data_IF_039372438698
#
_entry.id   IF_039372438698
#
_cell.length_a   1.000
_cell.length_b   1.000
_cell.length_c   1.000
_cell.angle_alpha   90.00
_cell.angle_beta   90.00
_cell.angle_gamma   90.00
#
_symmetry.space_group_name_H-M   'P 1'
#
loop_
_entity.id
_entity.type
_entity.pdbx_description
1 polymer ?
#
# COMPACT_ATOMS: atom_id res chain seq x y z
N UNK A 1 -20.62 -10.61 59.89
CA UNK A 1 -21.06 -11.12 58.65
C UNK A 1 -22.08 -10.04 57.99
N UNK A 2 -21.60 -9.46 56.84
CA UNK A 2 -22.28 -8.96 56.30
C UNK A 2 -21.44 -9.74 54.72
N UNK A 3 -22.88 -10.31 54.09
CA UNK A 3 -22.20 -11.01 52.82
C UNK A 3 -22.89 -10.04 51.86
N UNK A 4 -21.71 -8.87 51.26
CA UNK A 4 -22.31 -7.95 50.44
C UNK A 4 -22.12 -8.53 48.80
N UNK A 5 -22.49 -8.97 48.08
CA UNK A 5 -22.54 -9.49 46.88
C UNK A 5 -22.30 -8.56 45.54
N UNK A 6 -21.12 -8.34 45.23
CA UNK A 6 -20.25 -7.04 44.07
C UNK A 6 -20.92 -7.90 43.00
N UNK A 7 -22.08 -7.29 42.14
CA UNK A 7 -21.68 -7.72 41.20
C UNK A 7 -20.65 -6.75 39.99
N UNK A 8 -20.17 -7.72 39.32
CA UNK A 8 -19.11 -7.13 38.64
C UNK A 8 -19.64 -6.27 37.37
N UNK A 9 -19.64 -4.69 36.90
CA UNK A 9 -19.76 -3.70 36.01
C UNK A 9 -18.78 -3.49 35.74
N UNK A 10 -17.71 -4.44 35.74
CA UNK A 10 -16.11 -4.28 34.84
C UNK A 10 -16.01 -5.07 33.72
N UNK A 11 -15.91 -4.21 32.71
CA UNK A 11 -15.76 -4.29 31.48
C UNK A 11 -14.05 -5.02 31.67
N UNK A 12 -13.71 -5.89 30.95
CA UNK A 12 -12.14 -6.42 30.93
C UNK A 12 -10.98 -5.67 30.29
N UNK A 13 -10.34 -5.25 31.19
CA UNK A 13 -9.42 -3.94 30.42
C UNK A 13 -9.00 -2.81 31.31
N UNK A 14 -8.13 -3.24 32.74
CA UNK A 14 -7.82 -2.17 33.27
C UNK A 14 -6.66 -1.05 32.91
N UNK A 15 -7.26 -0.25 31.87
CA UNK A 15 -6.53 0.80 31.24
C UNK A 15 -7.74 1.95 31.87
N UNK A 16 -7.23 3.01 32.25
CA UNK A 16 -7.90 4.62 32.69
C UNK A 16 -8.51 4.51 31.81
N UNK A 17 -10.18 4.78 31.81
CA UNK A 17 -11.08 5.50 30.98
C UNK A 17 -10.52 6.83 30.60
N UNK A 18 -10.45 7.00 29.52
CA UNK A 18 -10.08 8.13 28.68
C UNK A 18 -11.51 8.71 28.41
N UNK A 19 -11.92 10.33 29.19
CA UNK A 19 -12.99 10.91 29.10
C UNK A 19 -12.71 11.56 27.64
N UNK A 20 -13.86 12.27 26.76
CA UNK A 20 -14.02 13.20 26.03
C UNK A 20 -15.60 13.80 26.61
N UNK A 21 -14.79 15.28 27.23
CA UNK A 21 -15.75 16.17 28.09
C UNK A 21 -16.64 15.28 29.34
N UNK A 22 -17.12 15.04 29.08
CA UNK A 22 -18.43 13.83 30.31
C UNK A 22 -18.45 12.59 29.61
N UNK A 23 -18.21 12.15 28.24
CA UNK A 23 -18.66 10.77 27.97
C UNK A 23 -17.33 9.98 28.16
N UNK A 24 -17.90 8.75 28.99
CA UNK A 24 -16.40 7.64 28.71
C UNK A 24 -16.28 7.19 27.34
N UNK A 25 -15.03 7.47 26.99
CA UNK A 25 -15.02 6.74 25.70
C UNK A 25 -13.70 5.20 26.15
N UNK A 26 -14.48 4.64 25.16
CA UNK A 26 -13.32 3.42 24.80
C UNK A 26 -12.17 3.97 24.43
N UNK A 27 -10.92 2.79 24.42
CA UNK A 27 -9.54 3.59 23.97
C UNK A 27 -9.67 3.08 22.55
N UNK A 28 -9.91 4.15 21.99
CA UNK A 28 -10.03 3.83 20.81
C UNK A 28 -8.78 4.27 19.81
N UNK A 29 -7.59 4.08 19.21
CA UNK A 29 -6.50 3.78 18.99
C UNK A 29 -6.67 4.61 17.37
N UNK A 30 -7.12 5.91 16.96
CA UNK A 30 -7.35 6.67 15.46
C UNK A 30 -6.08 6.65 14.68
N UNK A 31 -4.56 6.37 15.35
CA UNK A 31 -3.67 6.58 14.65
C UNK A 31 -3.17 6.27 13.56
N UNK A 32 -4.05 4.78 13.12
CA UNK A 32 -3.14 4.69 11.88
C UNK A 32 -4.32 3.49 11.09
N UNK A 33 -5.96 4.20 11.21
CA UNK A 33 -7.02 3.45 10.27
C UNK A 33 -7.59 4.28 9.25
N UNK A 34 -7.35 2.99 8.12
CA UNK A 34 -8.43 4.04 6.82
C UNK A 34 -9.95 4.07 7.05
N UNK A 35 -10.22 3.05 7.62
CA UNK A 35 -11.97 3.41 8.06
C UNK A 35 -12.38 4.34 8.70
N UNK A 36 -11.70 4.84 9.94
CA UNK A 36 -12.54 5.94 9.86
C UNK A 36 -12.21 7.24 8.91
N UNK A 37 -11.36 7.91 8.99
CA UNK A 37 -11.31 8.85 7.43
C UNK A 37 -12.49 8.27 6.49
N UNK A 38 -12.78 7.24 5.64
CA UNK A 38 -13.53 7.17 5.08
C UNK A 38 -14.80 7.13 4.67
N UNK A 39 -15.30 6.58 6.85
CA UNK A 39 -16.60 6.95 7.28
C UNK A 39 -17.15 8.53 7.22
N UNK A 40 -16.18 8.96 7.85
CA UNK A 40 -16.13 10.70 8.04
C UNK A 40 -16.47 11.30 6.70
N UNK A 41 -15.40 11.18 5.64
CA UNK A 41 -15.54 11.66 4.11
C UNK A 41 -16.90 11.45 3.84
N UNK A 42 -17.28 9.90 4.00
CA UNK A 42 -18.93 9.72 3.80
C UNK A 42 -19.65 10.10 4.01
N UNK A 43 -19.75 10.92 5.88
CA UNK A 43 -21.00 11.74 6.33
C UNK A 43 -21.05 13.21 6.09
N UNK A 44 -19.39 13.41 5.69
CA UNK A 44 -19.07 15.16 5.49
C UNK A 44 -19.59 15.25 4.98
N UNK A 45 -19.77 14.60 3.35
CA UNK A 45 -20.02 15.14 2.13
C UNK A 45 -21.51 14.93 2.14
N UNK A 46 -22.57 14.45 3.08
CA UNK A 46 -23.81 14.81 3.04
C UNK A 46 -24.16 15.86 3.79
N UNK A 47 -23.11 16.36 5.39
CA UNK A 47 -23.04 17.30 5.77
C UNK A 47 -23.31 18.39 4.96
N UNK A 48 -22.03 18.33 4.09
CA UNK A 48 -21.78 19.73 3.77
C UNK A 48 -22.71 20.09 2.43
N UNK A 49 -23.54 18.93 1.91
CA UNK A 49 -24.50 19.02 0.96
C UNK A 49 -25.98 19.86 1.72
N UNK A 50 -26.27 19.26 3.27
CA UNK A 50 -27.12 19.87 3.84
C UNK A 50 -26.57 21.24 4.23
N UNK A 51 -25.54 21.93 4.69
CA UNK A 51 -25.18 22.94 4.61
C UNK A 51 -24.98 24.08 3.45
N UNK A 52 -24.94 23.57 2.43
CA UNK A 52 -24.68 24.20 1.73
C UNK A 52 -26.41 24.54 0.80
N UNK A 53 -27.16 23.89 1.14
CA UNK A 53 -28.90 24.12 1.15
C UNK A 53 -29.31 24.98 1.62
N UNK A 54 -28.54 25.14 3.28
CA UNK A 54 -29.32 25.73 4.18
C UNK A 54 -28.71 26.84 4.93
N UNK A 55 -27.38 27.55 4.27
CA UNK A 55 -26.44 28.67 4.48
C UNK A 55 -26.80 29.75 3.77
N UNK A 56 -27.00 30.33 3.53
CA UNK A 56 -26.80 31.35 2.97
C UNK A 56 -25.45 31.89 2.61
N UNK A 57 -25.42 32.09 0.75
CA UNK A 57 -24.29 31.94 0.03
C UNK A 57 -23.17 33.00 0.89
N UNK A 58 -23.35 34.16 1.51
CA UNK A 58 -22.33 34.97 1.71
C UNK A 58 -21.46 34.57 3.25
N UNK A 59 -22.35 33.47 3.55
CA UNK A 59 -21.59 32.68 5.25
C UNK A 59 -21.29 31.45 4.54
N UNK A 60 -21.47 31.04 3.33
CA UNK A 60 -21.18 29.60 3.02
C UNK A 60 -19.76 29.09 2.92
N UNK A 61 -18.68 30.36 2.62
CA UNK A 61 -17.31 30.06 3.26
C UNK A 61 -16.88 30.13 4.61
N UNK A 62 -17.50 30.33 5.11
CA UNK A 62 -16.39 30.29 6.94
C UNK A 62 -17.44 29.30 7.60
N UNK A 63 -19.16 29.81 7.28
CA UNK A 63 -20.02 28.55 7.94
C UNK A 63 -20.08 27.55 7.64
N UNK A 64 -19.85 26.70 6.72
CA UNK A 64 -19.33 25.45 6.33
C UNK A 64 -18.99 24.62 6.74
N UNK A 65 -16.87 24.99 6.68
CA UNK A 65 -16.08 24.11 7.84
C UNK A 65 -16.42 24.59 8.99
N UNK A 66 -16.68 25.78 9.36
CA UNK A 66 -16.71 25.43 10.82
C UNK A 66 -17.75 25.01 11.49
N UNK A 67 -19.23 24.86 10.87
CA UNK A 67 -20.36 23.82 11.57
C UNK A 67 -20.03 22.45 11.24
N UNK A 68 -19.36 22.47 10.05
CA UNK A 68 -18.86 20.16 9.81
C UNK A 68 -17.81 20.30 10.55
N UNK A 69 -16.73 21.04 10.98
CA UNK A 69 -15.75 21.06 12.26
C UNK A 69 -16.17 20.87 13.73
N UNK A 70 -17.25 21.39 14.21
CA UNK A 70 -18.44 21.51 15.30
C UNK A 70 -18.96 19.90 15.42
N UNK A 71 -19.26 19.67 13.86
CA UNK A 71 -20.13 18.61 14.09
C UNK A 71 -19.59 17.13 13.85
N UNK A 72 -18.15 17.05 13.10
CA UNK A 72 -17.54 16.04 12.80
C UNK A 72 -17.04 15.57 13.82
N UNK A 73 -15.85 16.95 14.52
CA UNK A 73 -14.95 16.38 15.62
C UNK A 73 -15.38 15.60 16.44
N UNK A 74 -16.44 15.50 17.08
CA UNK A 74 -16.99 15.21 18.19
C UNK A 74 -17.81 13.67 17.50
N UNK A 75 -18.27 13.66 16.12
CA UNK A 75 -19.36 12.62 15.45
C UNK A 75 -18.26 11.71 15.37
N UNK A 76 -16.61 12.06 15.21
CA UNK A 76 -15.88 11.25 14.56
C UNK A 76 -15.40 10.45 15.99
N UNK A 77 -15.45 11.13 16.59
CA UNK A 77 -14.57 10.47 18.39
C UNK A 77 -15.98 9.39 18.69
N UNK A 78 -17.33 9.62 19.09
CA UNK A 78 -18.38 9.15 19.43
C UNK A 78 -18.57 8.17 18.84
N UNK A 79 -19.14 7.90 17.46
CA UNK A 79 -19.96 7.50 16.14
C UNK A 79 -18.47 6.78 15.33
N UNK A 80 -17.87 8.14 14.94
CA UNK A 80 -17.60 6.70 13.55
C UNK A 80 -16.49 5.87 13.93
N UNK A 81 -15.58 6.27 15.09
CA UNK A 81 -14.36 5.27 15.52
C UNK A 81 -14.80 4.28 16.25
N UNK A 82 -15.75 3.87 17.11
CA UNK A 82 -16.64 3.16 17.53
C UNK A 82 -17.26 1.71 16.47
N UNK A 83 -18.06 2.38 15.50
CA UNK A 83 -18.27 2.12 14.44
C UNK A 83 -17.29 1.69 13.34
N UNK A 84 -16.67 1.98 12.83
CA UNK A 84 -15.23 1.32 12.65
C UNK A 84 -14.20 0.37 12.93
N UNK A 85 -13.78 0.30 14.29
CA UNK A 85 -13.76 -0.36 15.56
C UNK A 85 -14.46 -1.87 15.09
N UNK A 86 -15.45 -1.72 15.22
CA UNK A 86 -16.80 -2.59 15.46
C UNK A 86 -16.72 -3.56 13.87
N UNK A 87 -16.94 -2.52 12.71
CA UNK A 87 -16.75 -3.34 11.25
C UNK A 87 -15.13 -4.00 11.47
N UNK A 88 -13.97 -3.20 12.06
CA UNK A 88 -12.62 -4.23 11.46
C UNK A 88 -12.62 -5.36 11.97
N UNK A 89 -12.87 -5.24 13.33
CA UNK A 89 -13.16 -6.65 14.69
C UNK A 89 -14.07 -7.56 13.93
N UNK A 90 -15.40 -7.10 13.11
CA UNK A 90 -16.23 -8.05 12.33
C UNK A 90 -15.74 -8.65 11.43
N UNK A 91 -15.29 -8.19 10.37
CA UNK A 91 -14.18 -8.13 9.46
C UNK A 91 -12.93 -9.75 9.74
N UNK A 92 -12.40 -8.71 11.17
CA UNK A 92 -11.20 -9.91 11.46
C UNK A 92 -12.07 -10.86 11.97
N UNK A 93 -13.02 -11.09 12.74
CA UNK A 93 -13.61 -12.54 13.13
C UNK A 93 -14.15 -13.54 12.37
N UNK A 94 -14.69 -12.53 11.05
CA UNK A 94 -14.92 -13.42 9.47
C UNK A 94 -14.05 -14.34 9.24
N UNK A 95 -12.49 -13.10 8.83
CA UNK A 95 -11.46 -13.72 8.54
C UNK A 95 -10.70 -15.03 9.25
N UNK A 96 -10.78 -14.97 10.73
CA UNK A 96 -10.39 -15.69 11.80
C UNK A 96 -10.91 -17.30 11.82
N UNK A 97 -12.19 -17.04 11.56
CA UNK A 97 -13.00 -18.29 11.53
C UNK A 97 -12.97 -19.04 9.81
N UNK A 98 -12.82 -18.11 8.70
CA UNK A 98 -12.26 -19.00 7.47
C UNK A 98 -11.26 -19.69 8.16
N UNK A 99 -9.97 -18.97 8.37
CA UNK A 99 -8.71 -19.04 8.41
C UNK A 99 -8.07 -20.52 9.35
N UNK A 100 -9.09 -20.48 10.55
CA UNK A 100 -9.28 -21.67 11.51
C UNK A 100 -10.27 -22.67 10.97
N UNK A 101 -11.09 -22.54 9.72
CA UNK A 101 -11.79 -23.77 9.66
C UNK A 101 -11.10 -24.40 8.14
N UNK A 102 -10.84 -23.64 7.28
CA UNK A 102 -10.28 -23.65 6.27
C UNK A 102 -8.92 -23.17 5.80
N UNK A 103 -7.96 -22.93 6.49
CA UNK A 103 -6.85 -22.23 6.41
C UNK A 103 -6.03 -22.34 5.04
N UNK A 104 -5.76 -23.41 4.10
CA UNK A 104 -5.96 -23.56 2.44
C UNK A 104 -6.62 -22.59 1.98
N UNK A 105 -7.80 -21.95 2.34
CA UNK A 105 -8.80 -21.36 1.18
C UNK A 105 -8.24 -20.09 2.05
N UNK A 106 -8.02 -19.31 2.98
CA UNK A 106 -7.68 -18.09 3.64
C UNK A 106 -6.61 -17.79 3.36
N UNK A 107 -5.65 -18.96 2.54
CA UNK A 107 -4.43 -18.78 2.48
C UNK A 107 -4.13 -18.62 0.58
N UNK A 108 -5.15 -19.09 0.17
CA UNK A 108 -5.13 -18.76 -1.08
C UNK A 108 -6.21 -17.67 -1.98
N UNK A 109 -7.09 -17.15 -0.87
CA UNK A 109 -7.95 -16.28 -0.84
C UNK A 109 -6.65 -14.81 -0.20
N UNK A 110 -5.94 -14.86 0.75
CA UNK A 110 -5.04 -13.59 0.85
C UNK A 110 -3.86 -13.92 -0.10
N UNK A 111 -3.22 -14.87 0.01
CA UNK A 111 -1.94 -14.95 -0.87
C UNK A 111 -1.84 -14.77 -2.23
N UNK A 112 -2.85 -15.47 -2.72
CA UNK A 112 -3.37 -15.21 -4.22
C UNK A 112 -4.17 -13.93 -4.95
N UNK A 113 -4.92 -13.11 -3.97
CA UNK A 113 -6.12 -12.45 -4.54
C UNK A 113 -4.99 -11.30 -4.06
N UNK A 114 -4.69 -10.73 -2.83
CA UNK A 114 -3.86 -10.09 -2.36
C UNK A 114 -3.18 -8.87 -3.39
N UNK A 115 -2.82 -9.25 -4.13
CA UNK A 115 -1.98 -8.11 -5.40
C UNK A 115 -3.44 -7.50 -6.28
N UNK A 116 -4.04 -8.48 -6.60
CA UNK A 116 -5.48 -8.17 -7.05
C UNK A 116 -6.37 -6.87 -6.18
N UNK A 117 -5.68 -6.78 -4.90
CA UNK A 117 -6.80 -5.49 -4.42
C UNK A 117 -5.56 -4.28 -4.19
N UNK A 118 -3.91 -4.92 -4.28
CA UNK A 118 -2.67 -4.00 -4.50
C UNK A 118 -3.64 -2.94 -6.25
N UNK A 119 -3.38 -3.61 -6.89
CA UNK A 119 -4.09 -2.92 -8.51
C UNK A 119 -5.42 -2.08 -8.29
N UNK A 120 -6.56 -2.39 -7.36
CA UNK A 120 -8.00 -1.79 -7.07
C UNK A 120 -7.47 -0.78 -5.95
N UNK A 121 -5.86 -0.87 -5.08
CA UNK A 121 -5.90 0.36 -4.42
C UNK A 121 -6.86 -0.07 -2.49
N UNK A 122 -7.31 -1.08 -2.87
CA UNK A 122 -8.26 -1.05 -1.70
C UNK A 122 -7.27 -1.52 -0.58
N UNK A 123 -6.56 -2.53 -0.79
CA UNK A 123 -5.56 -3.23 0.37
C UNK A 123 -5.40 -2.01 1.43
N UNK A 124 -5.06 -1.45 1.77
CA UNK A 124 -4.82 0.13 2.72
C UNK A 124 -5.97 0.11 3.52
N UNK A 125 -7.59 -0.61 2.78
CA UNK A 125 -8.39 -0.53 4.00
C UNK A 125 -8.77 -2.08 4.87
N UNK A 126 -7.50 -2.84 4.49
CA UNK A 126 -7.37 -4.06 5.38
C UNK A 126 -6.92 -3.50 6.77
N UNK A 127 -5.63 -2.47 6.94
CA UNK A 127 -4.77 -2.39 7.64
C UNK A 127 -5.65 -1.96 9.26
N UNK A 128 -6.91 -1.51 9.39
CA UNK A 128 -7.86 -1.72 10.92
C UNK A 128 -7.99 -3.04 10.67
N UNK A 129 -8.29 -3.90 10.08
CA UNK A 129 -8.64 -5.35 10.57
C UNK A 129 -7.61 -6.08 10.77
N UNK A 130 -6.18 -5.69 10.50
CA UNK A 130 -4.80 -6.41 10.67
C UNK A 130 -4.62 -6.07 12.11
N UNK A 131 -4.83 -4.64 12.83
CA UNK A 131 -4.79 -3.82 13.65
C UNK A 131 -5.76 -5.08 14.80
N UNK A 132 -6.68 -4.87 14.40
CA UNK A 132 -7.65 -5.58 15.53
C UNK A 132 -7.19 -6.99 15.43
N UNK A 133 -6.61 -7.87 14.53
CA UNK A 133 -6.25 -8.79 14.65
C UNK A 133 -4.99 -8.85 15.64
N UNK A 134 -4.44 -7.93 15.93
CA UNK A 134 -3.13 -8.15 16.52
C UNK A 134 -3.59 -7.64 18.01
N UNK A 135 -4.14 -7.17 18.37
CA UNK A 135 -5.05 -6.76 19.76
C UNK A 135 -5.90 -7.61 20.51
N UNK A 136 -6.68 -8.34 19.68
CA UNK A 136 -7.29 -9.36 20.20
C UNK A 136 -6.92 -10.66 20.10
N UNK A 137 -5.55 -10.96 19.34
CA UNK A 137 -5.14 -12.29 19.59
C UNK A 137 -3.61 -12.21 19.61
N UNK A 138 -3.07 -11.20 19.52
CA UNK A 138 -1.68 -10.80 19.54
C UNK A 138 -0.86 -11.29 18.78
N UNK A 139 -1.57 -11.90 17.41
CA UNK A 139 -0.85 -12.25 16.42
C UNK A 139 -2.01 -12.13 15.09
N UNK A 140 -1.32 -12.29 14.09
CA UNK A 140 -2.05 -12.47 13.21
C UNK A 140 -1.89 -13.41 11.70
N UNK A 141 -2.89 -13.95 11.29
CA UNK A 141 -1.92 -14.56 9.89
C UNK A 141 -1.84 -14.17 8.47
N UNK A 142 -3.02 -13.16 8.45
CA UNK A 142 -3.63 -12.69 7.44
C UNK A 142 -1.62 -11.66 6.50
N UNK A 143 -1.96 -10.79 7.92
CA UNK A 143 -0.12 -10.34 7.36
C UNK A 143 0.83 -11.61 6.54
N UNK A 144 0.78 -12.44 7.97
CA UNK A 144 2.00 -13.59 7.05
C UNK A 144 1.57 -13.67 5.46
N UNK A 145 0.36 -14.05 4.90
CA UNK A 145 -0.10 -14.32 3.97
C UNK A 145 0.04 -12.97 3.19
N UNK A 146 0.04 -12.28 3.55
CA UNK A 146 0.04 -10.50 2.83
C UNK A 146 1.53 -11.01 2.18
N UNK A 147 2.67 -11.34 3.35
CA UNK A 147 4.11 -11.21 2.70
C UNK A 147 4.16 -12.25 1.66
N UNK A 148 3.57 -13.13 1.81
CA UNK A 148 4.24 -14.38 0.80
C UNK A 148 3.70 -13.62 -0.69
N UNK A 149 2.48 -13.51 -1.05
CA UNK A 149 1.82 -12.65 -2.10
C UNK A 149 2.85 -11.71 -2.66
N UNK A 150 3.54 -10.49 -1.18
CA UNK A 150 4.22 -9.78 -2.07
C UNK A 150 5.68 -10.54 -2.58
N UNK A 151 6.25 -11.31 -1.42
CA UNK A 151 7.29 -12.17 -2.52
C UNK A 151 6.85 -12.91 -3.21
N UNK A 152 6.06 -13.18 -3.23
CA UNK A 152 5.44 -13.91 -5.16
C UNK A 152 6.00 -13.45 -6.12
N UNK A 153 4.91 -11.92 -5.98
CA UNK A 153 5.21 -11.03 -7.23
C UNK A 153 6.85 -10.40 -7.24
N UNK A 154 7.56 -10.10 -6.36
CA UNK A 154 8.99 -10.08 -6.33
C UNK A 154 10.02 -11.28 -7.13
N UNK A 155 9.64 -12.52 -6.79
CA UNK A 155 9.88 -13.78 -7.06
C UNK A 155 9.39 -13.96 -8.89
N UNK A 156 8.28 -13.80 -8.96
CA UNK A 156 7.49 -13.67 -10.23
C UNK A 156 8.54 -12.83 -11.52
N UNK A 157 8.58 -11.35 -10.47
CA UNK A 157 9.50 -10.32 -11.24
C UNK A 157 11.22 -10.85 -12.02
N UNK A 158 11.83 -11.03 -10.43
CA UNK A 158 13.11 -11.89 -10.59
C UNK A 158 13.03 -13.36 -11.95
N UNK A 159 11.87 -13.70 -12.31
CA UNK A 159 12.19 -14.89 -13.03
C UNK A 159 11.95 -14.33 -14.63
N UNK A 160 11.54 -13.37 -14.42
CA UNK A 160 11.45 -12.71 -15.56
C UNK A 160 12.84 -12.30 -16.05
N UNK A 161 13.56 -11.29 -15.28
CA UNK A 161 14.91 -11.45 -15.30
C UNK A 161 15.72 -12.31 -15.91
N UNK A 162 15.38 -13.78 -15.49
CA UNK A 162 16.27 -14.82 -15.46
C UNK A 162 16.14 -15.27 -17.11
N UNK A 163 14.32 -15.22 -17.73
CA UNK A 163 14.23 -15.92 -18.49
C UNK A 163 14.47 -15.34 -19.89
N UNK A 164 14.33 -14.14 -20.04
CA UNK A 164 14.00 -12.39 -21.12
C UNK A 164 15.37 -12.56 -21.70
N UNK A 165 15.51 -12.42 -22.71
CA UNK A 165 17.21 -11.94 -23.60
C UNK A 165 17.24 -10.33 -23.95
N UNK A 166 16.10 -9.76 -23.52
CA UNK A 166 16.27 -8.17 -23.76
C UNK A 166 16.90 -7.52 -22.79
N UNK A 167 17.90 -6.74 -23.03
CA UNK A 167 18.78 -6.00 -22.21
C UNK A 167 17.60 -4.95 -21.64
N UNK A 168 17.44 -4.26 -21.91
CA UNK A 168 16.30 -3.33 -21.24
C UNK A 168 15.08 -4.36 -20.00
N UNK A 169 14.45 -5.02 -20.45
CA UNK A 169 13.74 -5.34 -19.81
C UNK A 169 14.02 -6.59 -18.73
N UNK A 170 15.28 -6.90 -18.74
CA UNK A 170 16.38 -7.08 -18.08
C UNK A 170 16.59 -6.56 -16.84
N UNK A 171 16.81 -4.98 -17.40
CA UNK A 171 17.31 -3.69 -16.27
C UNK A 171 16.24 -3.13 -15.00
N UNK A 172 14.70 -3.54 -16.06
CA UNK A 172 13.54 -2.91 -15.62
C UNK A 172 13.05 -3.79 -14.84
N UNK A 173 13.41 -5.49 -15.00
CA UNK A 173 12.54 -6.29 -14.02
C UNK A 173 13.66 -6.42 -13.21
N UNK A 174 14.80 -6.09 -13.29
CA UNK A 174 15.74 -6.34 -11.48
C UNK A 174 15.32 -5.34 -10.56
N UNK A 175 15.28 -4.11 -11.51
CA UNK A 175 14.93 -2.68 -10.22
C UNK A 175 13.89 -2.92 -9.99
N UNK A 176 12.65 -3.09 -10.32
CA UNK A 176 11.37 -3.33 -10.18
C UNK A 176 11.37 -4.87 -9.21
N UNK A 177 12.41 -5.77 -9.28
CA UNK A 177 11.80 -7.20 -8.58
C UNK A 177 12.62 -6.45 -6.73
N UNK A 178 13.75 -5.40 -6.84
CA UNK A 178 14.18 -5.46 -5.78
C UNK A 178 13.12 -4.46 -5.30
N UNK A 179 12.57 -3.58 -5.52
CA UNK A 179 11.29 -3.23 -4.94
C UNK A 179 10.55 -3.86 -4.39
N UNK A 180 10.48 -4.81 -4.83
CA UNK A 180 8.90 -5.97 -4.23
C UNK A 180 9.77 -6.45 -3.15
N UNK A 181 10.58 -6.42 -3.17
CA UNK A 181 11.86 -7.45 -2.00
C UNK A 181 11.58 -6.10 -0.38
N UNK A 182 12.01 -4.81 -0.49
CA UNK A 182 10.97 -3.69 0.07
C UNK A 182 9.98 -3.82 0.73
N UNK A 183 8.63 -4.53 0.21
CA UNK A 183 7.10 -4.70 0.40
C UNK A 183 6.61 -3.60 -0.29
N UNK A 184 7.14 -3.11 -1.22
CA UNK A 184 6.91 -1.73 -2.69
C UNK A 184 6.46 -2.76 -3.75
N UNK A 185 5.16 -2.88 -4.22
CA UNK A 185 4.96 -3.90 -5.27
C UNK A 185 4.20 -3.38 -6.59
N UNK A 186 4.09 -1.88 -6.49
CA UNK A 186 3.46 -1.37 -7.35
C UNK A 186 4.35 -1.21 -8.93
N UNK A 187 5.92 -1.13 -8.67
CA UNK A 187 6.64 -0.64 -9.76
C UNK A 187 6.74 -2.45 -10.15
N UNK A 188 6.71 -3.31 -9.56
CA UNK A 188 6.96 -5.05 -9.90
C UNK A 188 5.63 -5.24 -10.96
N UNK A 189 4.48 -4.91 -10.40
CA UNK A 189 2.96 -5.39 -10.52
C UNK A 189 2.77 -4.46 -12.04
N UNK A 190 2.87 -3.07 -12.10
CA UNK A 190 2.63 -2.63 -13.40
C UNK A 190 3.95 -2.60 -14.37
N UNK A 191 4.56 -2.53 -13.69
CA UNK A 191 5.95 -2.40 -14.77
C UNK A 191 6.29 -3.71 -15.28
N UNK A 192 5.91 -5.16 -14.50
CA UNK A 192 6.19 -6.28 -15.25
C UNK A 192 5.45 -7.18 -15.28
N UNK A 193 4.77 -7.34 -14.19
CA UNK A 193 4.01 -8.78 -13.96
C UNK A 193 2.53 -8.72 -14.52
N UNK A 194 2.08 -7.22 -14.39
CA UNK A 194 0.75 -7.10 -14.83
C UNK A 194 0.82 -7.05 -16.51
N UNK A 195 2.05 -6.61 -17.11
CA UNK A 195 2.12 -6.49 -18.26
C UNK A 195 2.22 -7.61 -18.89
N UNK A 196 3.05 -8.36 -18.66
CA UNK A 196 3.48 -10.09 -19.03
C UNK A 196 2.16 -10.89 -18.98
N UNK A 197 1.14 -10.67 -18.01
CA UNK A 197 0.01 -11.22 -17.26
C UNK A 197 0.01 -12.78 -16.95
N UNK A 198 1.22 -13.71 -17.78
CA UNK A 198 1.62 -14.82 -17.13
C UNK A 198 2.62 -14.62 -15.78
N UNK A 199 3.52 -13.42 -15.54
CA UNK A 199 3.80 -13.96 -14.53
C UNK A 199 3.28 -13.39 -13.48
N UNK A 200 1.75 -12.29 -13.45
CA UNK A 200 1.63 -12.19 -12.44
C UNK A 200 0.65 -12.83 -11.59
N UNK A 201 0.05 -14.17 -12.82
CA UNK A 201 -1.01 -15.46 -12.75
C UNK A 201 0.30 -16.18 -11.45
N UNK A 202 0.75 -16.36 -12.21
CA UNK A 202 2.09 -17.59 -11.65
C UNK A 202 2.53 -16.92 -10.13
N UNK A 203 2.60 -15.40 -9.63
CA UNK A 203 3.03 -14.76 -8.56
C UNK A 203 1.19 -15.28 -7.44
N UNK A 204 0.30 -15.11 -8.35
CA UNK A 204 -0.94 -15.47 -7.42
C UNK A 204 -1.11 -15.95 -7.07
N UNK A 205 -0.72 -17.51 -7.75
CA UNK A 205 -0.88 -19.26 -7.29
C UNK A 205 0.59 -19.55 -6.43
N UNK A 206 1.80 -18.75 -6.23
CA UNK A 206 2.60 -19.03 -5.65
C UNK A 206 2.54 -18.45 -4.18
N UNK A 207 1.73 -17.39 -4.38
CA UNK A 207 1.42 -17.02 -2.70
C UNK A 207 0.26 -17.67 -2.35
N UNK A 208 -0.57 -18.47 -3.11
CA UNK A 208 -1.32 -18.89 -1.80
C UNK A 208 -0.73 -20.24 -0.89
N UNK A 209 0.33 -20.60 -1.57
CA UNK A 209 0.63 -21.94 -0.53
C UNK A 209 1.10 -21.50 0.74
N UNK A 210 1.58 -20.22 0.83
CA UNK A 210 1.95 -19.95 2.36
C UNK A 210 1.61 -20.85 3.55
N UNK A 211 -0.32 -20.49 3.40
CA UNK A 211 -1.21 -21.28 4.23
C UNK A 211 -0.80 -23.07 4.97
N UNK A 212 0.10 -23.50 4.10
CA UNK A 212 0.60 -24.97 4.05
C UNK A 212 1.85 -25.12 5.43
N UNK A 213 2.34 -23.86 5.50
CA UNK A 213 3.47 -23.97 7.10
C UNK A 213 2.77 -23.23 8.23
N UNK A 214 1.89 -23.02 8.61
CA UNK A 214 1.11 -22.32 9.46
C UNK A 214 2.00 -21.56 10.31
N UNK A 215 1.95 -20.70 9.60
CA UNK A 215 2.79 -19.17 10.18
C UNK A 215 2.25 -17.60 10.72
N UNK A 216 2.17 -16.82 11.50
CA UNK A 216 1.69 -16.23 12.24
C UNK A 216 2.57 -14.94 12.27
N UNK A 217 2.30 -13.59 12.00
CA UNK A 217 3.01 -12.55 12.44
C UNK A 217 2.24 -11.92 14.25
N UNK A 218 3.59 -11.71 14.70
CA UNK A 218 3.27 -11.21 15.72
C UNK A 218 4.00 -9.97 16.40
N UNK A 219 4.37 -9.27 14.79
CA UNK A 219 4.39 -8.04 15.07
C UNK A 219 4.21 -7.32 13.68
N UNK A 220 3.36 -6.10 13.91
CA UNK A 220 2.59 -5.32 13.09
C UNK A 220 3.86 -4.96 11.83
N UNK A 221 3.92 -4.93 10.35
CA UNK A 221 4.56 -4.57 9.45
C UNK A 221 3.69 -3.66 8.30
N UNK A 222 4.27 -2.76 8.84
CA UNK A 222 3.58 -1.36 7.48
C UNK A 222 3.53 -1.93 5.87
N UNK A 223 5.23 -2.40 5.66
CA UNK A 223 5.01 -2.50 4.31
C UNK A 223 5.69 -3.99 4.42
N UNK A 224 4.44 -4.90 4.71
CA UNK A 224 4.77 -6.66 4.11
C UNK A 224 5.74 -7.03 3.21
N UNK A 225 6.81 -7.36 2.87
CA UNK A 225 7.66 -7.81 2.40
C UNK A 225 8.86 -9.24 2.79
N UNK A 226 9.42 -9.23 1.94
CA UNK A 226 10.71 -10.01 2.47
C UNK A 226 11.46 -9.91 3.52
N UNK A 227 11.81 -8.87 3.90
CA UNK A 227 12.42 -8.23 5.17
C UNK A 227 11.80 -8.17 6.26
N UNK A 228 10.31 -8.13 6.28
CA UNK A 228 9.30 -8.28 7.30
C UNK A 228 9.04 -9.52 7.82
N UNK A 229 9.52 -10.64 7.72
CA UNK A 229 9.39 -11.94 8.08
C UNK A 229 10.02 -12.61 9.03
N UNK A 230 10.70 -11.28 9.62
CA UNK A 230 11.07 -11.84 10.93
C UNK A 230 10.11 -11.48 12.07
N UNK A 231 9.18 -10.71 11.83
CA UNK A 231 7.82 -10.72 12.64
C UNK A 231 7.32 -11.63 12.91
N UNK A 232 7.78 -12.92 12.49
CA UNK A 232 7.23 -13.96 12.55
C UNK A 232 7.72 -14.59 13.87
N UNK A 233 8.51 -14.28 14.42
CA UNK A 233 9.57 -14.45 15.45
C UNK A 233 8.67 -14.37 16.90
N UNK A 234 8.68 -15.38 17.66
CA UNK A 234 7.74 -15.28 19.11
C UNK A 234 8.20 -16.59 19.93
N UNK A 235 8.44 -15.78 21.35
CA UNK A 235 8.63 -17.20 22.07
C UNK A 235 7.75 -18.24 22.04
N UNK A 236 6.33 -17.25 21.68
CA UNK A 236 4.86 -18.07 22.24
C UNK A 236 4.79 -19.21 21.09
N UNK A 237 5.22 -19.34 20.19
CA UNK A 237 5.52 -20.27 18.94
C UNK A 237 6.62 -19.81 18.18
N UNK A 238 7.35 -20.61 18.65
CA UNK A 238 8.87 -20.71 17.80
C UNK A 238 8.70 -21.48 16.60
N UNK A 239 7.89 -22.03 16.45
CA UNK A 239 8.03 -22.63 14.88
C UNK A 239 7.28 -22.28 14.02
N UNK A 240 6.63 -20.67 14.08
CA UNK A 240 6.27 -20.07 13.18
C UNK A 240 7.10 -19.12 12.84
N UNK A 241 8.55 -18.79 12.78
CA UNK A 241 9.35 -18.19 12.22
C UNK A 241 10.06 -19.22 10.97
N UNK A 242 10.45 -20.46 11.39
CA UNK A 242 10.77 -21.58 10.59
C UNK A 242 9.56 -21.64 10.00
N UNK A 243 8.78 -22.17 10.04
CA UNK A 243 7.45 -22.00 9.06
C UNK A 243 7.02 -20.68 8.27
N UNK A 244 7.42 -19.63 8.51
CA UNK A 244 7.53 -18.41 7.39
C UNK A 244 8.46 -18.75 6.66
N UNK A 245 9.93 -18.53 7.23
CA UNK A 245 11.40 -19.28 6.55
C UNK A 245 10.70 -20.22 5.10
N UNK A 246 10.35 -21.24 5.62
CA UNK A 246 10.12 -22.93 4.73
C UNK A 246 9.18 -21.98 3.78
N UNK A 247 7.65 -21.35 4.24
CA UNK A 247 6.90 -20.92 3.57
C UNK A 247 7.33 -20.19 2.33
N UNK A 248 8.15 -18.91 2.39
CA UNK A 248 8.68 -18.14 2.04
C UNK A 248 9.66 -18.79 0.81
N UNK A 249 10.54 -19.30 0.89
CA UNK A 249 11.25 -20.41 0.19
C UNK A 249 10.85 -20.94 -1.02
N UNK A 250 9.74 -21.85 -0.51
CA UNK A 250 8.71 -22.21 -0.95
C UNK A 250 7.71 -21.60 -2.14
N UNK A 251 7.13 -20.58 -1.76
CA UNK A 251 6.65 -19.48 -2.27
C UNK A 251 7.66 -19.07 -3.61
N UNK A 252 8.96 -18.57 -3.12
CA UNK A 252 9.63 -18.05 -4.68
C UNK A 252 10.18 -19.40 -5.04
N UNK A 253 10.76 -20.54 -4.99
CA UNK A 253 10.74 -22.05 -5.49
C UNK A 253 9.59 -22.27 -6.61
N UNK A 254 8.74 -22.49 -6.25
CA UNK A 254 7.30 -22.88 -7.04
C UNK A 254 6.60 -21.47 -7.79
N UNK A 255 6.82 -20.18 -7.69
CA UNK A 255 6.81 -19.04 -8.34
C UNK A 255 7.98 -19.23 -9.73
N UNK A 256 9.37 -19.25 -9.49
CA UNK A 256 10.31 -19.12 -10.17
C UNK A 256 9.95 -20.58 -11.38
N UNK A 257 9.10 -21.56 -11.09
CA UNK A 257 9.46 -22.70 -11.65
C UNK A 257 8.07 -22.63 -12.45
N UNK A 258 6.46 -22.03 -11.75
CA UNK A 258 5.56 -21.46 -12.93
C UNK A 258 6.26 -20.95 -14.03
N UNK A 259 7.10 -19.52 -13.67
CA UNK A 259 7.02 -18.67 -14.82
C UNK A 259 7.75 -19.14 -16.14
N UNK A 260 9.15 -19.79 -15.46
CA UNK A 260 9.98 -20.82 -16.42
C UNK A 260 9.12 -21.52 -16.91
N UNK A 261 8.07 -21.89 -16.68
CA UNK A 261 7.20 -23.61 -17.46
C UNK A 261 6.60 -22.42 -18.52
N UNK A 262 5.57 -21.64 -17.77
CA UNK A 262 4.58 -20.77 -18.53
C UNK A 262 4.54 -19.88 -19.15
N UNK A 263 6.33 -19.49 -19.77
CA UNK A 263 6.62 -18.31 -20.43
C UNK A 263 6.68 -16.92 -20.02
N UNK A 264 7.62 -15.94 -20.69
CA UNK A 264 7.19 -14.37 -20.21
C UNK A 264 6.46 -14.41 -21.72
N UNK A 265 5.33 -14.05 -22.31
CA UNK A 265 4.88 -13.52 -23.26
C UNK A 265 5.18 -12.04 -23.95
N UNK A 266 6.68 -11.96 -24.26
CA UNK A 266 7.21 -10.63 -24.28
C UNK A 266 6.59 -10.35 -26.01
N UNK A 267 5.70 -9.27 -25.70
CA UNK A 267 5.58 -8.14 -26.88
C UNK A 267 6.50 -7.27 -26.71
N UNK A 268 7.26 -6.82 -28.10
CA UNK A 268 8.15 -6.10 -28.28
C UNK A 268 8.03 -4.58 -28.25
N UNK A 269 7.56 -4.39 -27.15
CA UNK A 269 6.54 -3.55 -26.96
C UNK A 269 6.92 -2.47 -25.68
N UNK A 270 7.88 -3.21 -24.89
CA UNK A 270 8.33 -1.95 -23.73
C UNK A 270 8.42 -0.67 -23.86
N UNK A 271 6.96 0.16 -23.96
CA UNK A 271 6.90 1.55 -24.20
C UNK A 271 7.57 1.83 -22.57
N UNK A 272 8.11 3.16 -22.61
CA UNK A 272 8.65 3.37 -21.17
C UNK A 272 7.46 4.57 -20.68
N UNK A 273 7.07 3.95 -19.43
CA UNK A 273 6.55 4.65 -18.67
C UNK A 273 7.33 5.06 -17.73
N UNK A 274 7.58 6.55 -18.04
CA UNK A 274 8.66 7.13 -17.10
C UNK A 274 7.36 8.08 -16.37
N UNK A 275 7.33 7.74 -15.05
CA UNK A 275 6.61 8.63 -14.40
C UNK A 275 7.50 8.93 -12.77
N UNK A 276 8.23 9.75 -12.25
CA UNK A 276 9.31 9.95 -11.92
C UNK A 276 9.04 10.31 -10.14
N UNK A 277 9.86 10.05 -9.28
CA UNK A 277 10.04 10.64 -8.17
C UNK A 277 11.49 10.35 -8.14
N UNK A 278 12.43 11.46 -8.40
CA UNK A 278 13.94 11.62 -7.56
C UNK A 278 13.52 12.19 -6.55
N UNK A 279 14.48 11.76 -6.03
CA UNK A 279 15.45 12.71 -4.27
C UNK A 279 16.47 12.77 -4.75
N UNK A 280 17.24 13.69 -5.15
CA UNK A 280 18.73 13.44 -5.43
C UNK A 280 19.41 13.77 -3.93
N UNK A 281 20.72 12.88 -3.64
CA UNK A 281 21.12 13.44 -2.77
C UNK A 281 22.82 13.39 -3.93
N UNK A 282 23.39 14.19 -4.19
CA UNK A 282 24.84 14.01 -4.92
C UNK A 282 26.18 13.66 -4.71
N UNK A 283 26.97 13.14 -5.17
CA UNK A 283 28.19 13.22 -5.05
C UNK A 283 28.83 13.20 -6.00
N UNK A 284 28.93 13.79 -7.21
CA UNK A 284 29.84 13.85 -7.84
C UNK A 284 30.93 13.01 -8.38
N UNK A 285 31.49 12.89 -10.36
CA UNK A 285 33.05 12.20 -11.02
C UNK A 285 33.54 11.01 -10.89
N UNK A 286 33.65 10.41 -12.10
CA UNK A 286 33.89 10.95 -13.63
C UNK A 286 33.85 10.14 -14.60
N UNK A 287 33.53 9.96 -15.53
CA UNK A 287 33.95 9.49 -16.57
C UNK A 287 32.87 9.54 -17.89
N UNK A 288 33.36 10.41 -19.20
CA UNK A 288 33.61 10.07 -20.54
C UNK A 288 32.44 10.05 -21.36
N UNK A 289 31.99 10.83 -22.10
CA UNK A 289 31.49 11.02 -23.08
C UNK A 289 31.04 10.03 -24.26
N UNK A 290 30.25 10.42 -25.25
CA UNK A 290 29.65 10.13 -26.51
C UNK A 290 28.75 8.62 -26.53
N UNK A 291 27.35 9.03 -26.36
CA UNK A 291 26.48 8.91 -27.48
C UNK A 291 25.52 10.34 -27.90
N UNK A 292 25.64 11.61 -28.67
CA UNK A 292 24.03 11.98 -28.64
C UNK A 292 22.91 11.56 -29.21
N UNK A 293 21.93 11.49 -28.37
CA UNK A 293 20.65 10.76 -28.74
C UNK A 293 20.22 12.00 -29.17
N UNK A 294 19.78 12.22 -29.95
CA UNK A 294 18.67 13.13 -30.74
C UNK A 294 17.70 12.66 -30.49
N UNK A 295 17.22 13.90 -29.45
CA UNK A 295 16.07 13.85 -28.97
C UNK A 295 15.26 15.05 -30.13
N UNK A 296 14.72 14.06 -30.59
CA UNK A 296 13.26 14.77 -31.44
C UNK A 296 11.73 15.44 -30.19
N UNK A 297 12.01 16.76 -29.89
CA UNK A 297 10.92 17.66 -29.03
C UNK A 297 9.99 18.34 -29.76
N UNK A 298 9.19 18.07 -30.61
CA UNK A 298 8.14 18.37 -30.80
C UNK A 298 7.37 19.89 -30.65
N UNK A 299 7.08 20.90 -30.95
CA UNK A 299 6.62 22.42 -30.48
C UNK A 299 5.11 21.56 -29.93
N UNK A 300 4.85 22.36 -28.49
CA UNK A 300 3.36 21.65 -28.32
C UNK A 300 2.49 23.03 -28.87
N UNK A 301 2.95 24.22 -29.51
CA UNK A 301 2.26 25.02 -29.81
C UNK A 301 2.85 25.87 -31.14
N UNK A 302 2.40 26.50 -31.61
CA UNK A 302 2.63 27.49 -33.19
C UNK A 302 3.38 28.72 -32.64
N UNK A 303 4.70 29.29 -33.13
CA UNK A 303 4.69 30.37 -32.81
C UNK A 303 6.61 30.54 -33.40
N UNK A 304 6.88 31.26 -33.26
CA UNK A 304 8.44 31.23 -33.56
C UNK A 304 9.80 31.08 -32.49
N UNK A 305 10.93 30.01 -33.20
CA UNK A 305 12.00 29.38 -32.30
C UNK A 305 12.62 30.92 -31.53
N UNK A 306 12.82 31.22 -30.64
CA UNK A 306 13.94 32.11 -29.91
C UNK A 306 14.92 31.79 -29.44
N UNK A 307 16.42 31.72 -29.32
CA UNK A 307 17.70 31.31 -28.71
C UNK A 307 16.60 32.11 -27.40
N UNK A 308 17.20 31.02 -26.48
CA UNK A 308 16.99 31.49 -24.52
C UNK A 308 17.77 32.62 -24.32
N UNK A 309 18.52 33.28 -24.84
CA UNK A 309 19.27 34.55 -24.60
C UNK A 309 18.46 35.70 -24.97
N UNK A 310 17.49 35.54 -25.76
CA UNK A 310 16.56 36.54 -26.86
C UNK A 310 15.24 36.25 -25.58
N UNK A 311 14.91 36.11 -24.19
CA UNK A 311 14.05 35.89 -23.65
C UNK A 311 14.01 37.33 -22.78
N UNK A 312 12.70 37.43 -22.99
CA UNK A 312 12.87 39.14 -21.50
C UNK A 312 12.73 39.06 -20.45
N UNK A 313 12.66 37.16 -19.89
CA UNK A 313 13.43 37.16 -18.49
C UNK A 313 14.50 36.48 -17.98
N UNK A 314 14.97 37.79 -17.22
CA UNK A 314 16.94 37.52 -16.95
C UNK A 314 17.15 36.15 -15.82
N UNK A 315 16.07 35.48 -15.77
CA UNK A 315 16.21 34.24 -15.10
C UNK A 315 16.44 33.14 -16.46
N UNK A 316 15.60 32.99 -17.26
CA UNK A 316 15.83 32.23 -18.30
C UNK A 316 17.12 32.42 -19.46
N UNK A 317 17.07 34.05 -19.67
CA UNK A 317 18.70 34.42 -20.40
C UNK A 317 20.04 34.28 -20.04
N UNK A 318 19.92 33.61 -18.75
CA UNK A 318 21.10 33.67 -18.19
C UNK A 318 21.50 32.45 -17.68
N UNK A 319 20.43 31.83 -18.54
CA UNK A 319 20.67 30.28 -18.62
C UNK A 319 20.70 29.11 -17.11
N UNK A 320 20.27 30.31 -15.85
CA UNK A 320 20.96 29.29 -14.66
C UNK A 320 19.57 27.90 -14.74
N UNK A 321 18.60 27.78 -15.96
CA UNK A 321 18.20 26.34 -16.09
C UNK A 321 18.25 25.60 -17.16
N UNK A 322 19.49 25.77 -17.31
CA UNK A 322 20.16 24.98 -18.70
C UNK A 322 19.76 25.69 -19.93
N UNK A 323 20.36 24.40 -21.75
CA UNK A 323 20.30 25.08 -22.23
C UNK A 323 18.73 24.58 -22.90
N UNK A 324 18.29 25.52 -24.02
CA UNK A 324 16.91 25.72 -24.50
C UNK A 324 16.22 26.61 -25.27
N UNK A 325 15.80 26.43 -25.98
CA UNK A 325 14.92 26.96 -26.80
C UNK A 325 13.75 27.80 -26.55
N UNK A 326 13.14 29.01 -27.36
CA UNK A 326 11.74 29.67 -26.22
C UNK A 326 11.19 29.64 -27.76
N UNK A 327 9.38 29.36 -27.45
CA UNK A 327 8.47 29.40 -28.62
C UNK A 327 8.17 30.61 -28.19
N UNK A 328 7.65 31.65 -28.84
CA UNK A 328 7.32 32.87 -28.92
C UNK A 328 5.62 32.48 -29.74
N UNK A 329 4.59 32.17 -29.19
CA UNK A 329 2.89 32.31 -30.11
C UNK A 329 2.79 33.81 -29.66
N UNK A 330 1.71 34.24 -31.23
CA UNK A 330 1.40 35.56 -30.88
C UNK A 330 0.27 35.21 -30.85
#
# INVERSE_FOLDING_TARGET
MPIGVRLPLGLPGGGETIKFLFFSMAQTTYTSTVLPPLFLVLVLAYLERFLGKHLPDVLKAIGTPFVSAIIMIPLTILVIGPLSDAAANGIAVAYNYLAHTVPVVAGALVGGIWEVFVIFGVHWGVTPMNIANFNANGCDTFQAFQTCAVVAQAAACFSVVLKTKQKEMKRVAFSSGLTGIFGITEPTIYGITLSLKKPFICGCIGGAIISLFHTMYYAYAGLPGLLTTVNAISDQNPMSFPGMMIGTIATIVITIELVLIMGCDEKTTVSVSDNGSNTDLESVKTASADQEEEIVVYAPLNGEIKLISEVNDPTFAEGYFGAGCSNHSF
#
